data_IF_160136826559
#
_entry.id   IF_160136826559
#
_cell.length_a   1.000
_cell.length_b   1.000
_cell.length_c   1.000
_cell.angle_alpha   90.00
_cell.angle_beta   90.00
_cell.angle_gamma   90.00
#
_symmetry.space_group_name_H-M   'P 1'
#
loop_
_entity.id
_entity.type
_entity.pdbx_description
1 polymer ?
#
# COMPACT_ATOMS: atom_id res chain seq x y z
N UNK A 1 23.69 18.96 -1.15
CA UNK A 1 24.28 17.88 -1.24
C UNK A 1 24.85 18.55 -2.25
N UNK A 2 26.03 19.31 -1.84
CA UNK A 2 26.88 20.74 -2.47
C UNK A 2 27.58 20.30 -3.70
N UNK A 3 28.22 19.08 -3.05
CA UNK A 3 29.23 18.76 -4.45
C UNK A 3 28.84 18.34 -5.37
N UNK A 4 27.73 17.45 -5.40
CA UNK A 4 26.43 17.32 -6.53
C UNK A 4 25.92 18.43 -7.33
N UNK A 5 25.02 19.04 -6.73
CA UNK A 5 24.55 20.28 -7.00
C UNK A 5 25.87 21.53 -7.83
N UNK A 6 27.24 21.31 -6.95
CA UNK A 6 27.83 22.13 -7.88
C UNK A 6 28.53 21.39 -8.80
N UNK A 7 28.87 20.28 -9.05
CA UNK A 7 28.99 19.49 -10.84
C UNK A 7 28.02 19.57 -11.52
N UNK A 8 26.34 19.48 -11.22
CA UNK A 8 25.45 19.46 -12.18
C UNK A 8 25.08 20.97 -12.86
N UNK A 9 25.22 21.66 -11.92
CA UNK A 9 25.51 23.14 -12.34
C UNK A 9 26.66 23.67 -13.56
N UNK A 10 27.92 22.99 -13.66
CA UNK A 10 28.79 23.07 -13.77
C UNK A 10 29.03 22.71 -15.52
N UNK A 11 28.70 21.29 -15.38
CA UNK A 11 28.64 20.12 -16.54
C UNK A 11 27.71 19.79 -17.01
N UNK A 12 26.25 19.93 -16.70
CA UNK A 12 24.80 19.68 -17.45
C UNK A 12 24.18 21.03 -17.93
N UNK A 13 23.49 20.43 -18.80
CA UNK A 13 22.21 21.12 -19.38
C UNK A 13 21.30 20.92 -18.30
N UNK A 14 20.17 21.91 -18.22
CA UNK A 14 18.54 21.68 -17.46
C UNK A 14 18.31 20.42 -17.91
N UNK A 15 18.44 20.11 -19.36
CA UNK A 15 17.35 18.69 -19.47
C UNK A 15 17.71 17.32 -18.64
N UNK A 16 19.40 17.35 -18.60
CA UNK A 16 20.18 16.30 -18.16
C UNK A 16 20.37 16.52 -16.63
N UNK A 17 20.55 17.52 -15.86
CA UNK A 17 20.14 17.77 -14.90
C UNK A 17 18.40 17.77 -14.15
N UNK A 18 17.37 17.95 -15.06
CA UNK A 18 16.01 17.66 -14.62
C UNK A 18 16.31 16.05 -14.09
N UNK A 19 16.82 15.43 -15.27
CA UNK A 19 16.68 13.71 -15.45
C UNK A 19 17.81 13.04 -14.01
N UNK A 20 18.83 13.61 -13.92
CA UNK A 20 19.88 12.94 -12.69
C UNK A 20 19.06 13.64 -11.65
N UNK A 21 18.35 14.76 -11.69
CA UNK A 21 17.39 15.34 -10.07
C UNK A 21 16.47 14.20 -9.55
N UNK A 22 15.60 13.55 -11.03
CA UNK A 22 14.01 12.58 -10.73
C UNK A 22 15.49 11.15 -10.33
N UNK A 23 16.44 11.04 -10.81
CA UNK A 23 17.04 9.53 -10.22
C UNK A 23 17.71 9.61 -9.04
N UNK A 24 18.32 11.22 -8.70
CA UNK A 24 18.69 11.33 -6.88
C UNK A 24 17.57 11.71 -5.89
N UNK A 25 16.55 12.23 -6.17
CA UNK A 25 15.27 12.50 -5.40
C UNK A 25 15.09 11.67 -4.14
N UNK A 26 14.98 10.20 -4.43
CA UNK A 26 15.26 9.39 -3.41
C UNK A 26 16.28 9.23 -2.35
N UNK A 27 17.28 9.30 -3.00
CA UNK A 27 18.44 9.70 -2.50
C UNK A 27 18.54 11.20 -1.26
N UNK A 28 18.28 11.68 -2.02
CA UNK A 28 18.24 13.35 -1.41
C UNK A 28 17.43 13.14 -0.18
N UNK A 29 15.94 12.78 -0.71
CA UNK A 29 15.20 12.89 0.32
C UNK A 29 15.53 11.91 1.92
N UNK A 30 16.36 10.90 1.68
CA UNK A 30 16.68 9.93 2.43
C UNK A 30 18.01 10.36 3.29
N UNK A 31 18.65 11.21 2.72
CA UNK A 31 20.02 11.64 3.42
C UNK A 31 19.02 13.42 4.29
N UNK A 32 19.04 13.61 3.70
CA UNK A 32 17.54 14.35 4.60
C UNK A 32 17.11 14.01 5.84
N UNK A 33 16.43 13.26 5.67
CA UNK A 33 15.59 12.30 7.04
C UNK A 33 16.57 12.16 7.82
N UNK A 34 17.93 11.50 7.43
CA UNK A 34 18.62 10.80 8.51
C UNK A 34 19.68 11.64 8.72
N UNK A 35 20.27 13.04 8.45
CA UNK A 35 20.94 13.96 8.31
C UNK A 35 20.61 15.46 9.21
N UNK A 36 19.17 15.21 8.63
CA UNK A 36 18.41 16.78 9.90
C UNK A 36 18.25 16.74 11.15
N UNK A 37 18.18 15.17 11.84
CA UNK A 37 17.63 15.33 12.93
C UNK A 37 19.16 14.48 13.81
N UNK A 38 20.12 14.94 14.34
CA UNK A 38 20.93 14.38 15.21
C UNK A 38 20.69 12.71 16.15
N UNK A 39 19.13 12.63 16.40
CA UNK A 39 18.71 11.89 17.21
C UNK A 39 18.35 10.45 16.22
N UNK A 40 17.84 11.11 15.39
CA UNK A 40 17.28 10.13 13.85
C UNK A 40 18.87 9.24 13.44
N UNK A 41 19.92 10.64 13.49
CA UNK A 41 20.93 9.85 12.95
C UNK A 41 21.57 8.69 14.10
N UNK A 42 21.64 8.98 14.99
CA UNK A 42 22.21 7.98 16.69
C UNK A 42 21.47 6.87 16.37
N UNK A 43 20.27 6.65 15.99
CA UNK A 43 19.06 5.63 16.11
C UNK A 43 19.71 5.00 14.89
N UNK A 44 19.50 5.23 13.35
CA UNK A 44 19.94 4.84 12.20
C UNK A 44 21.41 3.97 12.43
N UNK A 45 22.53 5.08 13.31
CA UNK A 45 24.01 4.01 13.34
C UNK A 45 23.36 3.07 14.33
N UNK A 46 22.63 2.69 15.08
CA UNK A 46 22.72 1.82 15.93
C UNK A 46 21.97 0.77 15.07
N UNK A 47 21.41 0.69 14.23
CA UNK A 47 20.70 0.08 13.59
C UNK A 47 21.74 -0.66 12.54
N UNK A 48 22.82 -0.23 12.39
CA UNK A 48 23.13 -0.17 10.79
C UNK A 48 23.80 -1.95 10.32
N UNK A 49 24.07 -2.19 11.32
CA UNK A 49 24.57 -3.63 11.19
C UNK A 49 23.17 -4.33 10.44
N UNK A 50 21.97 -4.13 11.08
CA UNK A 50 20.72 -4.75 10.61
C UNK A 50 20.53 -4.16 9.48
N UNK A 51 20.80 -3.47 8.94
CA UNK A 51 19.76 -2.23 7.50
C UNK A 51 20.90 -3.40 6.20
N UNK A 52 22.11 -3.32 7.06
CA UNK A 52 23.19 -3.62 5.81
C UNK A 52 22.92 -5.87 5.65
N UNK A 53 22.71 -6.24 7.21
CA UNK A 53 21.92 -7.73 6.57
C UNK A 53 20.51 -7.83 5.76
N UNK A 54 19.64 -6.69 5.91
CA UNK A 54 18.55 -7.11 5.89
C UNK A 54 18.37 -6.22 3.93
N UNK A 55 19.27 -5.67 3.11
CA UNK A 55 19.66 -4.79 2.21
C UNK A 55 18.50 -5.43 1.18
N UNK A 56 18.97 -6.86 0.93
CA UNK A 56 18.54 -7.48 -0.40
C UNK A 56 17.06 -7.83 -0.33
N UNK A 57 16.51 -7.91 1.52
CA UNK A 57 15.25 -8.25 1.30
C UNK A 57 14.21 -6.89 1.20
N UNK A 58 15.04 -5.78 1.32
CA UNK A 58 14.26 -4.77 1.92
C UNK A 58 14.18 -3.74 0.18
N UNK A 59 15.35 -4.41 -0.83
CA UNK A 59 15.01 -4.13 -2.34
C UNK A 59 14.41 -4.64 -2.93
N UNK A 60 14.41 -6.16 -2.80
CA UNK A 60 12.92 -7.07 -3.16
C UNK A 60 11.77 -6.57 -2.90
N UNK A 61 11.27 -6.18 -1.45
CA UNK A 61 10.20 -5.55 -1.08
C UNK A 61 9.78 -4.28 -2.03
N UNK A 62 10.78 -3.42 -2.33
CA UNK A 62 10.70 -2.50 -3.16
C UNK A 62 10.57 -2.03 -4.35
N UNK A 63 11.18 -3.48 -5.13
CA UNK A 63 11.17 -3.79 -6.38
C UNK A 63 9.48 -4.14 -6.90
N UNK A 64 9.05 -5.20 -5.74
CA UNK A 64 7.77 -5.80 -5.72
C UNK A 64 6.70 -4.19 -5.90
N UNK A 65 6.58 -3.68 -4.34
CA UNK A 65 6.02 -2.49 -4.20
C UNK A 65 5.78 -1.13 -5.67
N UNK A 66 6.93 -1.00 -6.36
CA UNK A 66 7.13 -0.36 -7.78
C UNK A 66 6.51 -1.00 -8.94
N UNK A 67 6.55 -2.45 -8.80
CA UNK A 67 6.01 -3.29 -10.09
C UNK A 67 4.53 -2.98 -9.37
N UNK A 68 4.10 -3.44 -8.64
CA UNK A 68 2.64 -3.21 -8.42
C UNK A 68 2.07 -1.69 -8.24
N UNK A 69 2.37 -1.01 -8.20
CA UNK A 69 1.92 0.72 -8.31
C UNK A 69 2.12 0.84 -10.01
N UNK A 70 3.42 0.04 -10.67
CA UNK A 70 3.47 0.52 -12.02
C UNK A 70 2.42 -0.28 -12.57
N UNK A 71 1.92 -1.96 -12.00
CA UNK A 71 0.41 -2.61 -12.78
C UNK A 71 -0.74 -1.76 -12.42
N UNK A 72 -1.09 -1.22 -11.09
CA UNK A 72 -2.03 -0.31 -10.83
C UNK A 72 -2.14 1.04 -11.88
N UNK A 73 -1.38 1.52 -12.09
CA UNK A 73 -1.11 2.81 -13.00
C UNK A 73 -1.42 2.48 -14.57
N UNK A 74 -1.40 1.16 -15.30
CA UNK A 74 -1.50 0.29 -16.13
C UNK A 74 -3.19 0.27 -16.68
N UNK A 75 -4.11 -0.04 -15.30
CA UNK A 75 -4.76 -0.32 -15.66
C UNK A 75 -5.94 1.03 -15.91
N UNK A 76 -6.12 0.62 -17.59
CA UNK A 76 -7.43 2.25 -18.04
C UNK A 76 -8.38 2.86 -17.48
N UNK A 77 -9.15 1.42 -16.59
CA UNK A 77 -10.71 1.56 -16.48
C UNK A 77 -10.79 2.42 -14.87
N UNK A 78 -9.83 2.41 -14.06
CA UNK A 78 -9.98 2.68 -12.89
C UNK A 78 -10.31 4.34 -12.16
N UNK A 79 -10.73 4.73 -11.62
CA UNK A 79 -11.51 5.94 -10.81
C UNK A 79 -10.14 6.68 -10.33
N UNK A 80 -9.68 8.06 -10.21
CA UNK A 80 -8.43 7.94 -9.54
C UNK A 80 -8.63 7.92 -7.97
N UNK A 81 -10.22 7.62 -7.11
CA UNK A 81 -9.96 7.40 -6.04
C UNK A 81 -9.82 5.78 -5.55
N UNK A 82 -9.99 5.25 -6.81
CA UNK A 82 -9.90 4.02 -6.66
C UNK A 82 -8.22 3.61 -6.65
N UNK A 83 -7.68 4.06 -7.38
CA UNK A 83 -6.32 3.93 -8.03
C UNK A 83 -5.30 4.34 -6.41
N UNK A 84 -5.96 5.84 -6.18
CA UNK A 84 -5.30 6.10 -4.53
C UNK A 84 -5.75 5.13 -3.74
N UNK A 85 -6.83 4.55 -3.36
CA UNK A 85 -6.89 2.92 -2.29
C UNK A 85 -6.09 2.17 -2.77
N UNK A 86 -5.90 1.85 -3.89
CA UNK A 86 -5.07 0.29 -4.09
C UNK A 86 -3.49 1.06 -4.04
N UNK A 87 -3.15 2.10 -4.26
CA UNK A 87 -1.96 2.60 -3.98
C UNK A 87 -0.73 2.29 -2.39
N UNK A 88 -2.55 3.00 -2.06
CA UNK A 88 -2.21 2.94 -0.27
C UNK A 88 -1.96 1.31 0.30
N UNK A 89 -2.96 0.58 0.20
CA UNK A 89 -2.81 -1.24 -0.17
C UNK A 89 -1.33 -1.47 -0.55
N UNK A 90 -0.86 -1.30 -1.42
CA UNK A 90 0.29 -1.67 -1.82
C UNK A 90 1.27 -1.09 -1.00
N UNK A 91 1.37 0.25 -0.80
CA UNK A 91 2.13 0.40 0.54
C UNK A 91 1.68 -0.28 1.95
N UNK A 92 0.92 -0.50 2.06
CA UNK A 92 0.67 -1.57 3.45
C UNK A 92 1.63 -2.63 3.17
N UNK A 93 1.08 -3.20 1.91
CA UNK A 93 1.87 -4.70 1.72
C UNK A 93 3.47 -4.53 1.76
N UNK A 94 4.15 -2.94 1.18
CA UNK A 94 5.47 -3.37 1.55
C UNK A 94 6.02 -2.72 2.85
N UNK A 95 5.06 -2.37 3.31
CA UNK A 95 6.16 -1.71 5.33
C UNK A 95 5.48 -3.07 5.50
N UNK A 96 4.66 -3.80 5.83
CA UNK A 96 4.61 -5.33 6.41
C UNK A 96 5.82 -6.64 5.42
N UNK A 97 6.06 -6.17 4.44
CA UNK A 97 7.85 -6.70 3.89
C UNK A 97 8.56 -6.87 4.13
N UNK A 98 9.12 -5.43 4.80
CA UNK A 98 10.28 -5.00 5.43
C UNK A 98 10.16 -5.07 6.83
N UNK A 99 9.24 -4.65 7.39
CA UNK A 99 8.74 -5.34 9.19
C UNK A 99 8.92 -6.58 9.39
N UNK A 100 8.86 -8.09 8.44
CA UNK A 100 8.48 -8.77 8.71
C UNK A 100 10.11 -9.42 8.29
N UNK A 101 10.62 -8.97 6.95
CA UNK A 101 11.98 -9.60 6.73
C UNK A 101 13.05 -8.94 8.12
N UNK A 102 12.86 -7.82 8.31
CA UNK A 102 13.25 -7.28 9.61
C UNK A 102 13.25 -7.86 11.01
N UNK A 103 12.12 -8.59 11.29
CA UNK A 103 11.93 -8.92 12.13
C UNK A 103 12.62 -10.57 12.23
N UNK A 104 12.50 -11.31 11.06
CA UNK A 104 13.08 -12.75 11.07
C UNK A 104 14.72 -12.64 11.28
N UNK A 105 15.56 -11.42 10.62
CA UNK A 105 16.36 -11.81 10.53
C UNK A 105 16.90 -10.65 11.58
N UNK A 106 16.70 -9.82 12.25
CA UNK A 106 17.34 -8.59 13.68
C UNK A 106 16.13 -8.74 14.55
N UNK A 107 15.27 -8.85 14.44
CA UNK A 107 14.37 -8.91 15.52
C UNK A 107 13.51 -7.34 15.97
N UNK A 108 12.35 -7.48 16.74
CA UNK A 108 11.52 -6.62 17.02
C UNK A 108 11.58 -5.28 16.67
N UNK A 109 12.85 -4.59 17.24
CA UNK A 109 13.22 -3.15 17.16
C UNK A 109 13.94 -2.75 16.18
N UNK A 110 14.52 -3.85 15.28
CA UNK A 110 15.11 -3.24 14.16
C UNK A 110 13.88 -3.09 13.07
N UNK A 111 13.40 -4.11 13.11
CA UNK A 111 11.63 -4.37 12.26
C UNK A 111 11.07 -3.13 12.14
N UNK A 112 10.70 -2.50 13.80
CA UNK A 112 10.13 -1.53 13.92
C UNK A 112 10.46 -0.32 13.39
N UNK A 113 12.22 -0.20 13.44
CA UNK A 113 12.69 1.02 12.92
C UNK A 113 12.68 0.86 11.40
N UNK A 114 13.41 0.05 10.77
CA UNK A 114 12.69 0.03 9.45
C UNK A 114 11.88 -0.08 8.66
N UNK A 115 10.37 -0.49 9.41
CA UNK A 115 9.28 -0.03 8.39
C UNK A 115 8.78 1.25 8.92
N UNK A 116 9.09 2.38 9.97
CA UNK A 116 9.01 3.51 10.28
C UNK A 116 9.88 3.97 9.19
N UNK A 117 11.43 3.76 9.02
CA UNK A 117 11.97 4.46 7.87
C UNK A 117 11.90 4.31 6.61
N UNK A 118 11.29 3.26 6.48
CA UNK A 118 10.54 2.87 4.93
C UNK A 118 9.36 3.73 4.90
N UNK A 119 8.65 3.66 6.03
CA UNK A 119 7.14 4.97 6.09
C UNK A 119 7.68 6.08 5.43
N UNK A 120 8.96 6.70 6.36
CA UNK A 120 8.92 8.10 6.18
C UNK A 120 10.07 8.13 4.07
N UNK A 121 10.65 6.97 4.24
CA UNK A 121 11.40 7.05 2.65
C UNK A 121 10.36 7.27 1.53
N UNK A 122 9.16 5.83 1.92
CA UNK A 122 7.99 6.23 0.85
C UNK A 122 7.94 7.57 0.75
N UNK A 123 8.22 8.51 1.05
CA UNK A 123 7.38 9.81 1.18
C UNK A 123 7.09 10.63 -0.08
N UNK A 124 7.51 10.33 -0.82
CA UNK A 124 7.66 11.22 -2.38
C UNK A 124 6.79 10.43 -3.47
N UNK A 125 5.66 10.90 -3.82
CA UNK A 125 4.83 11.70 -4.66
C UNK A 125 3.62 11.67 -4.92
N UNK A 126 2.74 11.10 -4.62
CA UNK A 126 1.28 10.95 -4.92
C UNK A 126 -0.05 10.65 -3.80
N UNK A 127 0.97 10.05 -2.85
CA UNK A 127 -0.42 9.69 -1.46
C UNK A 127 -0.71 10.08 -0.28
N UNK A 128 0.63 10.85 0.43
CA UNK A 128 0.74 10.79 1.81
C UNK A 128 -0.70 11.59 2.59
N UNK A 129 -1.20 12.41 2.23
CA UNK A 129 -2.04 12.47 2.87
C UNK A 129 -3.50 12.11 2.88
N UNK A 130 -3.67 10.77 1.29
CA UNK A 130 -4.71 9.93 0.99
C UNK A 130 -5.04 8.61 1.39
N UNK A 131 -3.54 8.42 1.76
CA UNK A 131 -3.00 6.84 2.86
C UNK A 131 -3.27 6.90 4.38
N UNK A 132 -3.55 8.12 5.04
CA UNK A 132 -3.14 8.47 6.67
C UNK A 132 -3.83 7.62 7.32
N UNK A 133 -5.41 6.68 6.91
CA UNK A 133 -6.48 6.45 7.41
C UNK A 133 -6.55 4.52 6.84
N UNK A 134 -5.68 4.75 6.19
CA UNK A 134 -5.58 3.26 5.07
C UNK A 134 -5.01 1.97 5.49
N UNK A 135 -5.00 1.17 6.44
CA UNK A 135 -4.72 0.17 6.73
C UNK A 135 -4.76 -1.20 5.72
N UNK A 136 -3.81 -2.24 5.78
CA UNK A 136 -4.59 -3.85 5.27
C UNK A 136 -5.79 -4.02 5.52
N UNK A 137 -6.60 -3.85 7.24
CA UNK A 137 -7.74 -4.20 7.17
C UNK A 137 -9.03 -3.85 6.20
N UNK A 138 -9.19 -2.38 6.07
CA UNK A 138 -9.73 -1.44 4.78
C UNK A 138 -9.22 -2.01 3.62
N UNK A 139 -8.11 -2.44 3.30
CA UNK A 139 -7.74 -2.99 2.04
C UNK A 139 -7.81 -3.90 1.47
N UNK A 140 -9.00 -4.76 2.53
CA UNK A 140 -9.76 -6.34 2.34
C UNK A 140 -11.01 -6.11 2.29
N UNK A 141 -11.43 -4.76 1.70
CA UNK A 141 -12.80 -4.63 1.43
C UNK A 141 -13.56 -4.20 -0.09
N UNK A 142 -12.48 -4.39 -0.64
CA UNK A 142 -12.73 -3.80 -1.98
C UNK A 142 -12.36 -4.73 -2.83
N UNK A 143 -12.65 -6.32 -2.34
CA UNK A 143 -13.46 -7.31 -3.38
C UNK A 143 -14.02 -8.20 -3.34
N UNK A 144 -15.29 -7.55 -2.17
CA UNK A 144 -16.26 -7.68 -1.69
C UNK A 144 -17.81 -7.08 -2.50
N UNK A 145 -17.55 -6.77 -3.51
CA UNK A 145 -18.70 -5.99 -4.34
C UNK A 145 -18.76 -6.65 -5.60
N UNK A 146 -19.04 -7.86 -5.70
CA UNK A 146 -20.03 -8.55 -7.24
C UNK A 146 -20.11 -10.06 -6.87
N UNK A 147 -21.15 -10.04 -5.69
CA UNK A 147 -22.07 -10.99 -5.25
C UNK A 147 -23.74 -10.58 -5.87
N UNK A 148 -23.81 -11.39 -7.50
CA UNK A 148 -25.35 -10.40 -7.61
C UNK A 148 -26.13 -11.14 -6.18
N UNK A 149 -27.07 -10.39 -6.36
CA UNK A 149 -28.39 -10.65 -5.36
C UNK A 149 -28.81 -11.72 -5.65
N UNK A 150 -28.46 -12.64 -4.37
CA UNK A 150 -28.71 -14.12 -4.17
C UNK A 150 -30.12 -14.09 -4.56
N UNK A 151 -30.66 -14.94 -5.48
CA UNK A 151 -32.01 -15.74 -5.51
C UNK A 151 -32.87 -16.52 -4.62
N UNK A 152 -32.83 -15.67 -3.31
CA UNK A 152 -33.33 -16.37 -2.02
C UNK A 152 -34.82 -15.96 -1.87
N UNK A 153 -34.95 -14.38 -2.13
CA UNK A 153 -36.16 -14.19 -1.92
C UNK A 153 -37.71 -14.48 -2.66
N UNK A 154 -37.29 -15.23 -4.13
CA UNK A 154 -38.36 -16.03 -4.71
C UNK A 154 -39.02 -17.42 -3.92
N UNK A 155 -38.03 -18.04 -3.57
CA UNK A 155 -38.37 -19.34 -2.70
C UNK A 155 -39.93 -18.69 -1.31
N UNK A 156 -39.62 -17.83 -0.68
CA UNK A 156 -40.16 -17.69 0.36
C UNK A 156 -41.48 -17.73 -0.39
N UNK A 157 -41.98 -16.27 -1.34
CA UNK A 157 -43.23 -16.05 -1.69
C UNK A 157 -43.64 -17.33 -2.19
N UNK A 158 -42.77 -17.84 -2.74
CA UNK A 158 -43.68 -19.33 -3.66
C UNK A 158 -44.20 -20.45 -2.09
N UNK A 159 -43.57 -20.68 -1.65
CA UNK A 159 -43.75 -21.38 0.08
C UNK A 159 -44.68 -20.86 0.48
N UNK A 160 -44.95 -19.54 0.49
CA UNK A 160 -46.52 -19.17 1.34
C UNK A 160 -47.70 -18.81 1.01
N UNK A 161 -47.68 -18.34 -0.80
CA UNK A 161 -48.74 -18.50 -1.68
C UNK A 161 -49.14 -20.07 -1.59
N UNK A 162 -48.38 -20.95 -1.52
CA UNK A 162 -48.73 -22.63 -1.93
C UNK A 162 -49.67 -23.09 -0.11
N UNK A 163 -49.12 -22.03 0.73
CA UNK A 163 -49.45 -22.59 2.09
C UNK A 163 -50.74 -21.86 2.12
N UNK A 164 -51.15 -20.88 1.54
CA UNK A 164 -52.35 -20.24 1.55
C UNK A 164 -53.36 -20.63 0.95
N UNK A 165 -52.96 -21.29 -0.48
CA UNK A 165 -53.99 -21.85 -1.20
C UNK A 165 -54.35 -22.93 -0.62
N UNK A 166 -53.69 -24.20 -0.26
CA UNK A 166 -53.48 -25.23 0.52
C UNK A 166 -54.76 -24.73 1.73
N UNK A 167 -54.64 -24.18 2.37
CA UNK A 167 -55.27 -23.80 3.86
C UNK A 167 -56.66 -23.16 3.12
N UNK A 168 -57.30 -22.51 2.02
CA UNK A 168 -58.44 -22.06 1.25
C UNK A 168 -59.35 -23.36 0.79
N UNK A 169 -58.37 -24.01 0.22
CA UNK A 169 -58.76 -25.68 -0.52
C UNK A 169 -59.27 -26.42 0.98
N UNK A 170 -59.12 -26.51 1.82
CA UNK A 170 -59.47 -27.07 3.35
C UNK A 170 -60.81 -27.02 3.88
N UNK A 171 -60.46 -25.27 3.64
CA UNK A 171 -61.93 -24.77 3.68
C UNK A 171 -62.97 -24.71 3.23
N UNK A 172 -63.16 -25.05 2.12
CA UNK A 172 -64.00 -25.27 1.22
C UNK A 172 -64.51 -26.60 1.09
N UNK A 173 -64.12 -27.72 1.74
CA UNK A 173 -63.99 -29.47 1.45
C UNK A 173 -64.79 -29.66 2.48
N UNK A 174 -64.70 -28.68 3.56
CA UNK A 174 -65.69 -29.34 5.37
C UNK A 174 -66.60 -28.47 5.50
N UNK A 175 -67.66 -27.95 4.56
CA UNK A 175 -68.70 -27.72 4.62
C UNK A 175 -69.63 -28.56 4.04
#
# INVERSE_FOLDING_TARGET
>A
MACVDGYTRKCMSEVERASLETHLKGARSTLAFLCDDPSVQKEYLSHAACIRKVREDWERCHHHFKYMVGEEHAKGDITQPQLDHNICCIREGFLKCVYWTSNLKCGKMEAVFLQRMTATLSYSDVHQQKCHNVTLTTCSAAVRTSTPPSLRSGLVVVVVAVAVFTLSLVEHFVT
#
